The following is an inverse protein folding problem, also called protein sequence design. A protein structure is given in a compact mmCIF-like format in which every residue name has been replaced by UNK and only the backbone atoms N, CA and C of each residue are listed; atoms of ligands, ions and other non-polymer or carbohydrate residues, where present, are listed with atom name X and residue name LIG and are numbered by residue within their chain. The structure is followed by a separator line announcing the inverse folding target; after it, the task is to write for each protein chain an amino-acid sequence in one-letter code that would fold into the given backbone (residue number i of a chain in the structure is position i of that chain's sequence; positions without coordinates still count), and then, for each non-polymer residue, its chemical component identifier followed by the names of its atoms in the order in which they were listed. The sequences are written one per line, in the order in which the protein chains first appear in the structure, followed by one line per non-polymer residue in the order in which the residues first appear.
data_IF_190158573154
#
_entry.id   IF_190158573154
#
_cell.length_a   1.000
_cell.length_b   1.000
_cell.length_c   1.000
_cell.angle_alpha   90.00
_cell.angle_beta   90.00
_cell.angle_gamma   90.00
#
_symmetry.space_group_name_H-M   'P 1'
#
loop_
_entity.id
_entity.type
_entity.pdbx_description
1 polymer ?
#
# COMPACT_ATOMS: atom_id res chain seq x y z
N UNK A 1 -3.33 0.17 -6.22
CA UNK A 1 -3.87 -1.07 -6.35
C UNK A 1 -4.15 -1.65 -7.65
N UNK A 2 -4.51 -2.54 -8.16
CA UNK A 2 -4.83 -3.48 -9.24
C UNK A 2 -5.94 -3.91 -9.27
N UNK A 3 -7.35 -4.22 -9.89
CA UNK A 3 -7.94 -5.48 -9.29
C UNK A 3 -8.90 -5.46 -10.86
N UNK A 4 -8.33 -6.96 -11.31
CA UNK A 4 -8.52 -7.84 -12.27
C UNK A 4 -9.99 -8.44 -12.69
N UNK A 5 -10.54 -7.93 -13.14
CA UNK A 5 -11.70 -8.65 -13.27
C UNK A 5 -11.92 -9.84 -14.65
N UNK A 6 -11.65 -10.87 -14.60
CA UNK A 6 -11.96 -11.92 -15.89
C UNK A 6 -13.37 -11.76 -16.39
N UNK A 7 -14.28 -11.55 -15.42
CA UNK A 7 -15.82 -11.76 -15.82
C UNK A 7 -15.73 -13.53 -16.77
N UNK A 8 -16.47 -13.26 -17.36
CA UNK A 8 -17.26 -14.62 -18.35
C UNK A 8 -16.28 -14.51 -19.41
N UNK A 9 -15.11 -14.04 -20.07
CA UNK A 9 -14.25 -14.13 -21.37
C UNK A 9 -14.20 -15.78 -21.45
N UNK A 10 -14.10 -15.98 -22.66
CA UNK A 10 -13.50 -17.39 -22.99
C UNK A 10 -11.81 -17.81 -22.71
N UNK A 11 -11.47 -16.93 -22.64
CA UNK A 11 -9.97 -16.54 -21.86
C UNK A 11 -9.85 -17.02 -20.79
N UNK A 12 -10.86 -16.41 -20.06
CA UNK A 12 -10.93 -16.53 -18.23
C UNK A 12 -11.18 -18.17 -18.17
N UNK A 13 -11.32 -19.19 -19.17
CA UNK A 13 -11.83 -20.24 -18.91
C UNK A 13 -10.89 -21.12 -19.64
N UNK A 14 -10.26 -20.69 -20.78
CA UNK A 14 -9.32 -21.43 -21.55
C UNK A 14 -7.69 -20.93 -20.99
N UNK A 15 -7.79 -20.28 -20.80
CA UNK A 15 -6.24 -19.66 -20.02
C UNK A 15 -6.00 -18.90 -19.01
N UNK A 16 -6.96 -19.46 -17.55
CA UNK A 16 -6.93 -18.91 -16.47
C UNK A 16 -5.47 -19.04 -15.98
N UNK A 17 -4.97 -20.61 -15.60
CA UNK A 17 -3.74 -20.65 -15.10
C UNK A 17 -2.74 -19.32 -15.59
N UNK A 18 -2.34 -19.11 -16.72
CA UNK A 18 -1.43 -18.18 -17.53
C UNK A 18 -1.77 -16.94 -16.65
N UNK A 19 -3.50 -16.36 -17.00
CA UNK A 19 -3.72 -14.94 -15.93
C UNK A 19 -3.69 -14.94 -14.84
N UNK A 20 -3.60 -16.38 -13.37
CA UNK A 20 -3.65 -16.40 -12.79
C UNK A 20 -2.02 -16.25 -12.69
N UNK A 21 -0.99 -16.79 -13.13
CA UNK A 21 0.67 -16.77 -12.78
C UNK A 21 0.78 -15.37 -13.12
N UNK A 22 0.29 -14.65 -14.16
CA UNK A 22 0.88 -12.99 -14.91
C UNK A 22 0.32 -12.49 -13.30
N UNK A 23 -0.91 -12.43 -13.20
CA UNK A 23 -1.03 -11.65 -11.79
C UNK A 23 -0.30 -11.92 -10.36
N UNK A 24 0.03 -13.05 -10.14
CA UNK A 24 1.10 -13.26 -9.29
C UNK A 24 2.62 -12.78 -9.33
N UNK A 25 2.87 -13.14 -10.85
CA UNK A 25 4.52 -12.35 -11.10
C UNK A 25 4.43 -11.03 -11.34
N UNK A 26 3.58 -10.17 -11.91
CA UNK A 26 3.40 -8.69 -11.57
C UNK A 26 3.39 -8.08 -10.52
N UNK A 27 2.46 -8.97 -9.76
CA UNK A 27 2.47 -8.16 -8.25
C UNK A 27 3.79 -8.71 -7.25
N UNK A 28 4.62 -9.48 -7.88
CA UNK A 28 5.95 -9.81 -7.30
C UNK A 28 6.94 -9.01 -7.90
N UNK A 29 6.97 -8.86 -8.89
CA UNK A 29 7.71 -7.66 -9.29
C UNK A 29 7.61 -6.06 -9.29
N UNK A 30 6.50 -5.46 -9.18
CA UNK A 30 6.01 -4.29 -8.89
C UNK A 30 6.22 -4.19 -7.87
N UNK A 31 5.66 -5.09 -6.81
CA UNK A 31 5.16 -4.51 -5.20
C UNK A 31 3.17 -4.00 -5.29
N UNK A 32 3.09 -4.01 -6.51
CA UNK A 32 1.77 -3.24 -6.41
C UNK A 32 0.91 -4.34 -6.18
N UNK A 33 -0.28 -3.91 -5.24
CA UNK A 33 -1.11 -5.42 -5.03
C UNK A 33 -2.33 -5.25 -6.24
N UNK A 34 -1.76 -6.77 -6.46
CA UNK A 34 -2.73 -7.35 -7.99
C UNK A 34 -4.19 -7.91 -7.19
N UNK A 35 -5.15 -7.81 -7.43
CA UNK A 35 -6.03 -9.00 -7.10
C UNK A 35 -7.09 -9.31 -8.20
N UNK A 36 -7.46 -10.65 -8.30
CA UNK A 36 -7.64 -11.53 -9.82
C UNK A 36 -9.03 -11.83 -9.32
N UNK A 37 -10.54 -11.62 -10.08
CA UNK A 37 -11.42 -11.87 -9.70
C UNK A 37 -12.16 -13.10 -11.00
N UNK A 38 -11.69 -13.87 -10.61
CA UNK A 38 -11.90 -15.28 -11.71
C UNK A 38 -13.46 -15.50 -11.84
N UNK A 39 -14.21 -16.38 -12.32
CA UNK A 39 -15.79 -16.96 -12.91
C UNK A 39 -15.74 -17.89 -11.48
N UNK A 40 -17.00 -18.00 -10.97
CA UNK A 40 -17.45 -18.46 -10.24
C UNK A 40 -16.89 -20.13 -9.61
N UNK A 41 -16.79 -20.44 -11.01
CA UNK A 41 -16.68 -22.08 -11.64
C UNK A 41 -15.22 -21.98 -11.17
N UNK A 42 -14.19 -21.78 -11.48
CA UNK A 42 -12.73 -21.22 -11.25
C UNK A 42 -12.16 -20.67 -9.83
N UNK A 43 -13.19 -20.20 -9.21
CA UNK A 43 -12.92 -19.27 -7.97
C UNK A 43 -11.94 -20.56 -7.00
N UNK A 44 -12.00 -21.71 -6.73
CA UNK A 44 -11.38 -22.46 -5.88
C UNK A 44 -9.92 -22.76 -6.28
N UNK A 45 -9.63 -22.89 -8.02
CA UNK A 45 -8.76 -23.54 -8.78
C UNK A 45 -7.74 -21.75 -8.82
N UNK A 46 -8.22 -21.30 -9.03
CA UNK A 46 -7.41 -19.80 -8.90
C UNK A 46 -7.05 -19.31 -7.57
N UNK A 47 -7.67 -19.35 -6.42
CA UNK A 47 -7.25 -19.63 -5.24
C UNK A 47 -6.20 -20.43 -4.68
N UNK A 48 -6.17 -21.25 -5.23
CA UNK A 48 -5.13 -22.42 -4.85
C UNK A 48 -4.04 -21.89 -5.40
N UNK A 49 -3.66 -21.58 -6.58
CA UNK A 49 -2.25 -20.96 -7.52
C UNK A 49 -2.18 -19.14 -6.75
N UNK A 50 -2.97 -18.38 -6.35
CA UNK A 50 -3.10 -17.00 -6.01
C UNK A 50 -3.77 -16.72 -4.70
N UNK A 51 -3.07 -16.06 -3.62
CA UNK A 51 -3.50 -15.85 -2.88
C UNK A 51 -4.35 -14.40 -2.71
N UNK A 52 -4.03 -13.54 -3.55
CA UNK A 52 -4.88 -12.22 -3.87
C UNK A 52 -5.66 -12.48 -5.07
N UNK A 53 -7.15 -12.85 -4.54
CA UNK A 53 -8.17 -13.81 -5.10
C UNK A 53 -9.69 -13.25 -4.37
N UNK A 54 -10.05 -12.31 -5.27
CA UNK A 54 -11.74 -12.52 -4.76
C UNK A 54 -12.38 -12.58 -5.53
N UNK A 55 -13.77 -13.13 -4.74
CA UNK A 55 -15.06 -13.47 -5.74
C UNK A 55 -15.90 -12.30 -6.83
N UNK A 56 -16.49 -12.79 -8.11
CA UNK A 56 -17.01 -11.83 -8.57
C UNK A 56 -18.05 -11.24 -8.42
N UNK A 57 -19.19 -12.03 -7.48
CA UNK A 57 -19.99 -11.68 -6.65
C UNK A 57 -20.48 -12.98 -5.31
N UNK A 58 -21.30 -12.13 -4.71
CA UNK A 58 -21.36 -12.84 -3.27
C UNK A 58 -22.98 -12.55 -2.78
N UNK A 59 -23.92 -13.33 -2.03
CA UNK A 59 -25.06 -13.15 -1.69
C UNK A 59 -24.89 -13.45 -0.28
N UNK A 60 -25.81 -11.93 0.25
CA UNK A 60 -25.92 -11.98 1.94
C UNK A 60 -26.55 -12.56 2.80
N UNK A 61 -27.05 -14.14 2.28
CA UNK A 61 -27.74 -15.22 2.81
C UNK A 61 -26.66 -15.92 3.73
N UNK A 62 -27.85 -16.50 4.55
CA UNK A 62 -26.84 -17.24 6.00
C UNK A 62 -26.57 -18.92 5.70
N UNK A 63 -25.78 -19.90 5.64
CA UNK A 63 -26.23 -20.92 5.92
C UNK A 63 -27.57 -21.73 5.71
N UNK A 64 -28.02 -21.96 4.72
CA UNK A 64 -29.31 -22.64 4.43
C UNK A 64 -29.68 -22.69 3.04
N UNK A 65 -31.23 -22.76 2.81
CA UNK A 65 -31.83 -23.10 1.49
C UNK A 65 -31.24 -22.60 0.81
N UNK A 66 -30.07 -22.65 0.56
CA UNK A 66 -29.91 -20.97 -1.02
C UNK A 66 -29.30 -21.62 -1.97
N UNK A 67 -29.81 -22.53 -2.90
CA UNK A 67 -29.77 -23.35 -4.19
C UNK A 67 -29.12 -22.33 -4.89
N UNK A 68 -27.93 -22.73 -5.34
CA UNK A 68 -27.33 -21.56 -6.54
C UNK A 68 -26.64 -20.00 -6.08
N UNK A 69 -26.49 -19.95 -4.22
CA UNK A 69 -26.03 -18.94 -4.53
C UNK A 69 -24.34 -19.04 -3.36
N UNK A 70 -23.47 -17.76 -3.63
CA UNK A 70 -22.19 -17.79 -3.42
C UNK A 70 -22.57 -16.91 -1.82
N UNK A 71 -22.14 -17.55 -0.59
CA UNK A 71 -22.35 -17.22 0.55
C UNK A 71 -20.46 -16.68 0.79
N UNK A 72 -20.91 -15.75 1.82
CA UNK A 72 -19.28 -15.04 2.61
C UNK A 72 -18.83 -16.41 3.24
N UNK A 73 -19.14 -17.35 4.16
CA UNK A 73 -18.73 -18.45 4.72
C UNK A 73 -18.16 -19.20 3.86
N UNK A 74 -18.44 -19.55 2.42
CA UNK A 74 -18.24 -20.25 1.28
C UNK A 74 -16.80 -19.58 1.09
N UNK A 75 -16.68 -18.43 0.83
CA UNK A 75 -15.40 -17.71 0.39
C UNK A 75 -13.92 -17.66 1.36
N UNK A 76 -14.89 -17.35 2.66
CA UNK A 76 -13.70 -17.72 4.19
C UNK A 76 -13.75 -19.20 4.28
N UNK A 77 -14.48 -19.94 4.12
CA UNK A 77 -13.61 -21.74 3.83
C UNK A 77 -12.62 -21.89 3.00
N UNK A 78 -12.75 -20.93 1.68
CA UNK A 78 -11.97 -21.20 0.24
C UNK A 78 -10.68 -19.85 0.50
N UNK A 79 -10.60 -19.64 2.03
CA UNK A 79 -9.80 -18.85 2.15
C UNK A 79 -9.53 -17.58 1.29
N UNK A 80 -10.71 -17.42 0.30
CA UNK A 80 -10.79 -15.96 -0.96
C UNK A 80 -10.84 -14.65 0.33
N UNK A 81 -10.18 -13.69 -0.40
CA UNK A 81 -10.21 -12.31 0.44
C UNK A 81 -10.59 -11.21 0.84
N UNK A 82 -11.88 -11.46 -0.21
CA UNK A 82 -13.01 -10.58 -0.68
C UNK A 82 -13.91 -11.05 -1.70
N UNK A 83 -14.69 -9.88 -1.92
CA UNK A 83 -15.46 -9.90 -3.00
C UNK A 83 -15.78 -8.70 -4.09
N UNK A 84 -15.92 -8.86 -5.28
CA UNK A 84 -16.80 -7.27 -5.91
C UNK A 84 -18.83 -7.61 -5.37
N UNK A 85 -19.02 -6.40 -5.34
CA UNK A 85 -20.33 -6.26 -5.39
C UNK A 85 -20.86 -5.46 -6.02
N UNK A 86 -22.27 -5.22 -6.75
CA UNK A 86 -22.87 -4.67 -7.12
C UNK A 86 -22.40 -4.09 -8.41
N UNK A 87 -21.59 -5.02 -9.14
CA UNK A 87 -20.86 -4.72 -10.26
C UNK A 87 -22.07 -4.37 -11.59
N UNK A 88 -21.55 -3.29 -12.76
CA UNK A 88 -22.86 -3.17 -13.80
C UNK A 88 -23.59 -3.94 -14.12
N UNK A 89 -22.69 -5.66 -14.04
CA UNK A 89 -23.14 -6.80 -15.15
C UNK A 89 -24.11 -7.74 -14.23
N UNK A 90 -23.73 -7.17 -13.18
CA UNK A 90 -24.56 -7.91 -11.64
C UNK A 90 -24.69 -6.92 -10.54
N UNK A 91 -26.27 -5.56 -11.15
CA UNK A 91 -26.63 -4.90 -9.72
C UNK A 91 -27.39 -5.57 -8.97
N UNK A 92 -27.34 -5.01 -7.94
CA UNK A 92 -28.17 -5.62 -6.60
C UNK A 92 -27.97 -4.41 -5.11
N UNK A 93 -28.26 -3.00 -6.03
CA UNK A 93 -27.49 -2.00 -5.18
C UNK A 93 -28.91 -2.27 -3.28
N UNK A 94 -30.06 -2.63 -3.56
CA UNK A 94 -30.59 -2.95 -1.82
C UNK A 94 -30.18 -4.01 -1.31
N UNK A 95 -29.51 -4.93 -2.21
CA UNK A 95 -28.52 -6.01 -1.00
C UNK A 95 -27.40 -5.64 -0.69
N UNK A 96 -26.74 -4.50 -0.69
CA UNK A 96 -25.12 -4.19 -0.95
C UNK A 96 -24.88 -3.98 0.71
N UNK A 97 -26.50 -3.09 1.54
CA UNK A 97 -25.99 -3.38 2.55
C UNK A 97 -25.64 -4.64 3.46
N UNK A 98 -26.80 -5.49 3.12
CA UNK A 98 -26.82 -6.37 3.77
C UNK A 98 -25.63 -7.53 3.60
N UNK A 99 -25.42 -7.13 2.49
CA UNK A 99 -23.67 -8.03 1.46
C UNK A 99 -22.49 -7.62 2.58
N UNK A 100 -21.84 -6.09 2.77
CA UNK A 100 -21.30 -5.51 3.13
C UNK A 100 -21.12 -5.61 4.51
N UNK A 101 -22.41 -6.13 5.55
CA UNK A 101 -22.56 -6.29 6.62
C UNK A 101 -22.01 -7.61 6.95
N UNK A 102 -22.39 -8.86 6.01
CA UNK A 102 -22.10 -10.20 6.33
C UNK A 102 -20.35 -10.45 5.80
N UNK A 103 -19.88 -9.62 4.77
CA UNK A 103 -18.82 -10.08 4.89
C UNK A 103 -17.76 -9.44 5.60
N UNK A 104 -18.44 -8.10 6.38
CA UNK A 104 -17.80 -7.47 7.83
C UNK A 104 -17.79 -8.64 8.88
N UNK A 105 -18.92 -9.32 9.07
CA UNK A 105 -18.76 -10.67 10.01
C UNK A 105 -17.67 -12.22 9.27
N UNK A 106 -17.64 -11.95 8.12
CA UNK A 106 -16.49 -13.20 8.11
C UNK A 106 -15.25 -12.77 8.02
N UNK A 107 -14.70 -11.29 7.93
CA UNK A 107 -13.68 -10.78 7.90
C UNK A 107 -12.96 -10.57 6.07
N UNK A 108 -14.04 -10.75 5.30
CA UNK A 108 -14.12 -10.39 3.92
C UNK A 108 -13.67 -8.78 3.34
N UNK A 109 -13.00 -8.74 2.27
CA UNK A 109 -12.66 -7.57 1.82
C UNK A 109 -13.97 -6.78 0.81
N UNK A 110 -14.90 -6.16 1.07
CA UNK A 110 -16.00 -5.86 0.26
C UNK A 110 -15.74 -4.66 -0.69
N UNK A 111 -15.61 -4.57 -2.07
CA UNK A 111 -15.66 -3.88 -3.47
C UNK A 111 -16.10 -3.62 -3.95
N UNK A 112 -17.21 -2.29 -3.67
CA UNK A 112 -18.84 -2.18 -3.97
C UNK A 112 -18.67 -1.24 -5.29
N UNK A 113 -18.97 -1.86 -6.62
CA UNK A 113 -18.75 -1.16 -7.80
C UNK A 113 -20.28 0.05 -7.53
N UNK A 114 -20.40 0.85 -8.37
CA UNK A 114 -21.14 2.78 -8.29
C UNK A 114 -20.86 3.19 -9.64
N UNK A 115 -22.24 3.25 -10.12
CA UNK A 115 -22.62 3.79 -11.43
C UNK A 115 -22.21 5.56 -11.65
N UNK A 116 -21.96 6.05 -10.47
CA UNK A 116 -22.32 7.69 -10.28
C UNK A 116 -21.53 7.96 -8.78
N UNK A 117 -21.19 9.30 -8.71
CA UNK A 117 -20.96 10.12 -7.66
C UNK A 117 -21.73 9.42 -6.58
N UNK A 118 -23.00 10.15 -6.51
CA UNK A 118 -24.00 9.92 -6.01
C UNK A 118 -24.19 8.23 -5.21
N UNK A 119 -24.48 7.64 -5.86
CA UNK A 119 -24.20 6.57 -5.76
C UNK A 119 -22.33 5.64 -4.68
N UNK A 120 -21.76 5.88 -5.16
CA UNK A 120 -20.14 6.22 -4.66
C UNK A 120 -20.79 7.01 -3.22
N UNK A 121 -21.16 7.60 -3.30
CA UNK A 121 -21.85 8.57 -1.25
C UNK A 121 -22.69 7.67 -0.77
N UNK A 122 -23.52 6.79 -1.49
CA UNK A 122 -24.49 6.25 -1.18
C UNK A 122 -23.65 4.70 -0.12
N UNK A 123 -22.94 4.34 -1.00
CA UNK A 123 -22.11 3.17 -0.46
C UNK A 123 -21.25 3.25 0.81
N UNK A 124 -20.44 4.69 0.32
CA UNK A 124 -19.28 5.28 1.65
C UNK A 124 -20.02 5.05 2.64
N UNK A 125 -21.36 4.92 2.76
CA UNK A 125 -22.24 5.11 4.53
C UNK A 125 -21.92 3.42 5.08
N UNK A 126 -22.19 2.73 4.05
CA UNK A 126 -21.91 1.23 4.45
C UNK A 126 -20.47 1.22 4.94
N UNK A 127 -19.75 1.54 4.70
CA UNK A 127 -18.44 1.54 4.99
C UNK A 127 -17.74 0.12 4.60
N UNK A 128 -17.36 0.28 3.18
CA UNK A 128 -17.11 -0.76 2.27
C UNK A 128 -15.62 -1.21 2.31
N UNK A 129 -14.71 -2.40 2.08
CA UNK A 129 -13.04 -2.05 2.28
C UNK A 129 -12.91 -0.80 1.00
N UNK A 130 -13.39 -0.95 0.05
CA UNK A 130 -12.75 -0.29 -1.20
C UNK A 130 -14.50 0.28 -2.14
N UNK A 131 -14.28 1.29 -2.88
CA UNK A 131 -15.27 0.96 -3.71
C UNK A 131 -14.99 2.02 -5.21
N UNK A 132 -15.40 1.24 -6.60
CA UNK A 132 -14.84 1.55 -7.57
C UNK A 132 -15.98 2.13 -8.65
N UNK A 133 -16.30 3.54 -8.79
CA UNK A 133 -16.87 4.05 -9.68
C UNK A 133 -16.51 3.22 -11.50
N UNK A 134 -17.53 3.19 -11.58
CA UNK A 134 -17.86 2.48 -12.95
C UNK A 134 -18.60 3.30 -14.46
N UNK A 135 -18.58 4.25 -14.72
CA UNK A 135 -19.91 4.66 -15.40
C UNK A 135 -20.30 3.76 -16.66
N UNK A 136 -21.61 2.92 -17.07
CA UNK A 136 -21.50 2.26 -17.79
C UNK A 136 -21.73 2.41 -18.95
N UNK A 137 -22.12 3.45 -19.69
CA UNK A 137 -21.58 3.53 -20.53
C UNK A 137 -20.10 3.85 -21.32
N UNK A 138 -19.46 3.89 -20.50
CA UNK A 138 -18.00 3.34 -20.34
C UNK A 138 -17.21 2.18 -20.50
N UNK A 139 -18.74 1.69 -19.99
CA UNK A 139 -17.98 -0.39 -20.23
C UNK A 139 -17.99 -1.09 -21.46
N UNK A 140 -16.72 -1.56 -22.15
CA UNK A 140 -16.36 -2.13 -22.91
C UNK A 140 -16.68 -1.02 -24.09
N UNK A 141 -16.76 -0.24 -24.47
CA UNK A 141 -16.87 0.81 -25.53
C UNK A 141 -15.51 1.19 -25.84
N UNK A 142 -14.46 0.70 -25.21
CA UNK A 142 -12.83 1.21 -25.81
C UNK A 142 -12.44 2.65 -25.02
N UNK A 143 -13.64 3.36 -24.83
CA UNK A 143 -12.76 4.61 -23.83
C UNK A 143 -12.78 4.42 -22.57
N UNK A 144 -11.96 5.16 -22.32
CA UNK A 144 -11.74 5.06 -20.46
C UNK A 144 -12.34 6.62 -19.98
N UNK A 145 -12.70 6.23 -18.64
CA UNK A 145 -13.22 7.35 -17.63
C UNK A 145 -11.95 8.35 -17.67
N UNK A 146 -10.69 8.28 -17.50
CA UNK A 146 -9.71 9.25 -17.17
C UNK A 146 -9.56 10.01 -18.22
N UNK A 147 -10.06 9.54 -20.04
CA UNK A 147 -9.91 10.55 -20.45
C UNK A 147 -11.14 11.29 -21.02
N UNK A 148 -12.41 10.19 -20.94
CA UNK A 148 -13.78 10.97 -21.29
C UNK A 148 -14.89 11.89 -20.39
N UNK A 149 -14.47 11.13 -19.26
CA UNK A 149 -15.37 11.35 -18.19
C UNK A 149 -14.42 11.66 -16.66
N UNK A 150 -13.16 12.54 -16.82
CA UNK A 150 -12.21 12.50 -15.44
C UNK A 150 -12.80 13.56 -14.63
N UNK A 151 -14.05 14.16 -14.56
CA UNK A 151 -14.63 14.97 -13.45
C UNK A 151 -15.17 13.81 -12.72
N UNK A 152 -16.11 12.48 -13.24
CA UNK A 152 -16.56 11.73 -12.95
C UNK A 152 -15.46 11.07 -11.26
N UNK A 153 -13.94 10.76 -11.61
CA UNK A 153 -12.98 10.28 -10.58
C UNK A 153 -13.40 11.78 -9.78
N UNK A 154 -13.19 12.72 -9.91
CA UNK A 154 -12.81 13.70 -8.75
C UNK A 154 -13.94 13.66 -8.01
N UNK A 155 -15.35 14.05 -8.35
CA UNK A 155 -16.47 13.96 -8.14
C UNK A 155 -17.01 12.90 -6.85
N UNK A 156 -16.27 11.41 -7.40
CA UNK A 156 -17.01 9.99 -6.95
C UNK A 156 -16.12 10.40 -5.44
N UNK A 157 -14.57 10.94 -5.38
CA UNK A 157 -13.81 11.12 -4.50
C UNK A 157 -13.90 12.14 -3.58
N UNK A 158 -14.26 13.44 -4.11
CA UNK A 158 -14.96 14.21 -3.08
C UNK A 158 -16.33 13.67 -2.08
N UNK A 159 -17.18 12.86 -2.97
CA UNK A 159 -18.55 12.31 -2.66
C UNK A 159 -18.20 11.22 -1.25
N UNK A 160 -16.99 10.62 -1.72
CA UNK A 160 -16.63 9.55 -0.77
C UNK A 160 -16.06 10.70 0.41
N UNK A 161 -15.59 11.36 0.14
CA UNK A 161 -14.59 12.10 1.29
C UNK A 161 -15.64 12.56 2.48
N UNK A 162 -16.79 13.07 1.54
CA UNK A 162 -18.05 13.36 2.28
C UNK A 162 -18.24 13.07 3.55
N UNK A 163 -18.14 11.18 3.42
CA UNK A 163 -18.52 10.52 4.51
C UNK A 163 -17.28 10.11 5.03
N UNK A 164 -16.39 9.58 4.27
CA UNK A 164 -15.05 9.03 4.96
C UNK A 164 -13.92 9.24 4.05
N UNK A 165 -12.89 9.44 4.51
CA UNK A 165 -11.69 10.01 3.80
C UNK A 165 -10.61 8.44 3.92
N UNK A 166 -11.07 7.38 4.74
CA UNK A 166 -10.55 5.71 4.54
C UNK A 166 -11.04 5.06 4.03
N UNK A 167 -12.35 5.54 3.03
CA UNK A 167 -12.33 4.47 2.05
C UNK A 167 -11.91 4.80 0.76
N UNK A 168 -10.76 3.74 0.53
CA UNK A 168 -9.82 3.72 -1.08
C UNK A 168 -11.30 3.74 -2.52
N UNK A 169 -11.00 4.67 -2.89
CA UNK A 169 -11.42 4.55 -4.27
C UNK A 169 -11.09 4.32 -5.46
N UNK A 170 -11.57 3.33 -6.57
CA UNK A 170 -10.61 2.13 -7.51
C UNK A 170 -11.49 3.30 -8.94
N UNK A 171 -10.92 3.43 -10.01
CA UNK A 171 -11.57 3.82 -11.19
C UNK A 171 -11.83 2.53 -12.12
N UNK A 172 -12.81 2.20 -12.11
CA UNK A 172 -13.31 1.45 -13.21
C UNK A 172 -13.57 1.67 -14.65
N UNK A 173 -13.81 0.88 -15.67
CA UNK A 173 -14.71 0.85 -17.30
C UNK A 173 -13.41 1.71 -17.80
N UNK A 174 -12.54 0.92 -18.27
CA UNK A 174 -12.26 1.47 -20.38
C UNK A 174 -10.59 1.63 -19.77
N UNK A 175 -10.38 1.36 -18.60
CA UNK A 175 -8.95 1.49 -18.15
C UNK A 175 -8.40 0.41 -18.79
N UNK A 176 -6.98 0.54 -19.83
CA UNK A 176 -6.07 -0.15 -21.01
C UNK A 176 -4.75 -0.18 -20.88
N UNK A 177 -4.37 0.96 -20.52
CA UNK A 177 -2.94 1.10 -20.66
C UNK A 177 -2.24 1.93 -19.29
N UNK A 178 -1.04 2.58 -19.00
CA UNK A 178 -0.32 2.84 -18.19
C UNK A 178 -0.71 4.98 -18.29
N UNK A 179 -0.96 5.01 -19.40
CA UNK A 179 -1.77 6.65 -18.65
C UNK A 179 -3.01 6.85 -18.23
N UNK A 180 -4.04 5.81 -18.50
CA UNK A 180 -5.27 5.70 -18.11
C UNK A 180 -5.31 5.42 -16.67
N UNK A 181 -3.87 5.10 -15.96
CA UNK A 181 -3.57 4.26 -14.54
C UNK A 181 -3.53 5.86 -13.84
N UNK A 182 -2.37 6.68 -14.99
CA UNK A 182 -1.78 7.71 -14.40
C UNK A 182 -2.47 8.97 -13.97
N UNK A 183 -3.71 9.05 -14.97
CA UNK A 183 -4.22 10.16 -14.74
C UNK A 183 -5.68 9.80 -13.40
N UNK A 184 -5.92 8.41 -12.85
CA UNK A 184 -7.07 7.87 -12.35
C UNK A 184 -5.85 8.53 -10.66
N UNK A 185 -4.64 7.62 -11.05
CA UNK A 185 -3.93 8.14 -9.55
C UNK A 185 -3.65 9.77 -9.35
N UNK A 186 -3.83 10.15 -10.87
CA UNK A 186 -3.47 11.93 -10.32
C UNK A 186 -4.33 12.69 -10.03
N UNK A 187 -5.93 12.32 -10.19
CA UNK A 187 -6.70 12.33 -9.50
C UNK A 187 -7.75 12.06 -8.70
N UNK A 188 -6.50 11.50 -7.35
CA UNK A 188 -7.07 11.04 -6.57
C UNK A 188 -7.53 9.16 -6.18
N UNK A 189 -7.53 8.82 -7.17
CA UNK A 189 -8.04 7.54 -7.09
C UNK A 189 -6.81 6.58 -6.49
N UNK A 190 -6.90 5.35 -5.59
CA UNK A 190 -6.30 4.36 -4.79
C UNK A 190 -5.54 3.32 -6.20
N UNK A 191 -6.32 2.90 -7.12
CA UNK A 191 -6.75 2.14 -7.92
C UNK A 191 -7.22 1.60 -9.31
N UNK A 192 -7.20 0.71 -9.56
CA UNK A 192 -8.23 1.14 -10.91
C UNK A 192 -8.41 -0.64 -10.69
N UNK A 193 -10.25 -0.95 -11.32
CA UNK A 193 -10.54 -2.04 -12.45
C UNK A 193 -10.74 -2.31 -13.57
N UNK A 194 -10.14 -3.59 -14.11
CA UNK A 194 -10.19 -3.21 -15.22
C UNK A 194 -9.93 -4.85 -15.59
N UNK A 195 -10.73 -5.24 -17.42
CA UNK A 195 -11.22 -6.42 -17.51
C UNK A 195 -10.52 -6.97 -19.04
N UNK A 196 -10.88 -6.61 -20.06
CA UNK A 196 -10.72 -6.80 -21.37
C UNK A 196 -9.36 -6.57 -21.60
N UNK A 197 -8.62 -5.26 -21.54
CA UNK A 197 -7.30 -5.44 -21.81
C UNK A 197 -6.26 -6.22 -21.05
N UNK A 198 -6.71 -6.54 -19.96
CA UNK A 198 -5.80 -7.92 -19.31
C UNK A 198 -6.23 -9.17 -19.80
N UNK A 199 -7.49 -9.56 -20.00
CA UNK A 199 -7.60 -10.85 -20.56
C UNK A 199 -7.54 -11.62 -21.69
N UNK A 200 -7.19 -10.66 -22.77
CA UNK A 200 -6.84 -10.33 -24.14
C UNK A 200 -5.78 -10.26 -23.92
N UNK A 201 -4.71 -9.68 -23.91
CA UNK A 201 -3.55 -9.33 -23.62
C UNK A 201 -2.55 -10.51 -24.13
N UNK A 202 -1.72 -10.70 -25.32
CA UNK A 202 -1.15 -11.18 -25.56
C UNK A 202 -0.07 -11.80 -24.77
N UNK A 203 0.51 -11.16 -24.17
CA UNK A 203 1.52 -11.04 -23.26
C UNK A 203 0.94 -10.55 -21.75
N UNK A 204 0.73 -11.35 -20.78
CA UNK A 204 0.05 -10.65 -19.44
C UNK A 204 0.88 -10.18 -18.82
N UNK A 205 1.60 -10.78 -18.22
CA UNK A 205 2.68 -10.62 -17.10
C UNK A 205 2.77 -8.78 -17.52
N UNK A 206 4.09 -8.32 -18.86
CA UNK A 206 4.12 -7.52 -19.45
C UNK A 206 3.27 -6.58 -19.46
N UNK A 207 1.79 -6.81 -19.74
CA UNK A 207 1.05 -6.27 -19.48
C UNK A 207 0.85 -5.07 -18.38
N UNK A 208 0.94 -5.89 -17.12
CA UNK A 208 0.43 -5.90 -15.32
C UNK A 208 1.89 -4.92 -15.21
N UNK A 209 3.01 -4.94 -15.65
CA UNK A 209 3.99 -4.31 -15.07
C UNK A 209 4.11 -3.26 -16.17
N UNK A 210 3.47 -2.90 -17.17
CA UNK A 210 3.25 -1.42 -18.04
C UNK A 210 1.77 -0.66 -17.33
N UNK A 211 1.03 -1.65 -16.80
CA UNK A 211 -0.23 -1.06 -15.85
C UNK A 211 0.54 -0.40 -14.39
N UNK A 212 1.20 -1.02 -14.07
CA UNK A 212 2.05 -0.55 -12.61
C UNK A 212 2.74 0.26 -12.45
N UNK A 213 3.40 0.52 -13.78
CA UNK A 213 4.21 1.88 -13.35
C UNK A 213 3.62 3.23 -12.93
N UNK A 214 2.69 3.63 -13.05
CA UNK A 214 2.58 4.98 -12.22
C UNK A 214 2.29 4.87 -11.00
N UNK A 215 2.01 3.38 -10.09
CA UNK A 215 1.91 2.96 -8.99
C UNK A 215 3.36 3.83 -8.43
N UNK A 216 4.14 3.29 -9.10
CA UNK A 216 5.58 4.06 -8.16
C UNK A 216 6.38 5.45 -8.35
N UNK A 217 5.44 5.91 -8.85
CA UNK A 217 6.14 7.77 -9.83
C UNK A 217 4.81 7.61 -8.36
N UNK A 218 3.67 7.53 -8.18
CA UNK A 218 2.43 7.92 -7.02
C UNK A 218 2.64 7.71 -6.19
N UNK A 219 4.13 6.95 -5.32
CA UNK A 219 4.34 6.84 -4.18
C UNK A 219 3.74 5.45 -3.25
N UNK A 220 3.07 4.48 -4.22
CA UNK A 220 2.36 3.12 -3.60
C UNK A 220 3.95 2.50 -2.86
N UNK A 221 4.06 2.64 -1.76
CA UNK A 221 5.16 1.98 -1.04
C UNK A 221 4.45 0.50 -0.98
N UNK A 222 5.29 -0.26 -1.69
CA UNK A 222 4.61 -1.63 -1.24
C UNK A 222 4.57 -2.42 0.03
N UNK A 223 3.49 -2.99 0.84
CA UNK A 223 3.70 -3.47 1.95
C UNK A 223 4.48 -4.45 2.18
N UNK A 224 5.39 -5.06 1.24
CA UNK A 224 6.49 -6.10 1.98
C UNK A 224 7.96 -5.15 2.19
N UNK A 225 7.79 -3.65 1.35
CA UNK A 225 8.85 -3.06 1.40
C UNK A 225 8.81 -2.08 2.66
N UNK A 226 7.49 -1.93 3.51
CA UNK A 226 6.77 -1.67 4.74
C UNK A 226 7.23 -2.19 5.42
N UNK A 227 6.99 -3.26 5.55
CA UNK A 227 7.15 -4.43 6.74
C UNK A 227 9.19 -4.80 6.93
N UNK A 228 9.58 -4.59 5.28
CA UNK A 228 10.93 -5.21 5.28
C UNK A 228 11.59 -3.56 6.16
N UNK A 229 11.10 -2.05 5.36
CA UNK A 229 11.99 -1.22 6.48
C UNK A 229 11.16 -1.04 7.74
N UNK A 230 10.17 -1.69 8.41
CA UNK A 230 9.66 -1.39 9.74
C UNK A 230 10.70 -2.49 10.23
N UNK A 231 10.87 -3.94 10.00
CA UNK A 231 12.06 -4.37 10.72
C UNK A 231 13.38 -4.34 10.39
N UNK A 232 14.00 -3.76 9.63
CA UNK A 232 15.13 -2.74 9.58
C UNK A 232 15.13 -1.34 10.48
N UNK A 233 14.15 -1.08 10.76
CA UNK A 233 13.94 0.21 12.20
C UNK A 233 13.82 -0.77 13.19
N UNK A 234 13.37 -1.64 13.53
CA UNK A 234 13.07 -2.23 14.52
C UNK A 234 14.96 -2.57 14.93
N UNK A 235 15.33 -3.42 14.32
CA UNK A 235 16.59 -3.75 13.95
C UNK A 235 17.37 -2.73 14.67
N UNK A 236 17.89 -1.46 13.51
CA UNK A 236 18.55 -0.25 13.90
C UNK A 236 18.48 -0.03 15.42
N UNK A 237 17.02 0.08 15.95
CA UNK A 237 16.34 0.51 17.19
C UNK A 237 16.97 -0.32 18.15
N UNK A 238 16.81 -1.41 18.37
CA UNK A 238 17.61 -2.33 18.84
C UNK A 238 19.12 -2.49 19.10
N UNK A 239 19.71 -2.18 18.20
CA UNK A 239 21.48 -1.80 17.71
C UNK A 239 21.80 -0.74 18.60
N UNK A 240 21.10 0.46 18.43
CA UNK A 240 21.14 1.89 19.31
C UNK A 240 21.12 2.25 21.11
N UNK A 241 20.10 0.78 21.09
CA UNK A 241 19.49 0.75 22.77
C UNK A 241 20.97 -0.07 22.93
N UNK A 242 21.35 -1.00 22.57
CA UNK A 242 22.63 -2.00 22.84
C UNK A 242 23.68 -1.09 22.69
N UNK A 243 23.88 -0.17 21.78
CA UNK A 243 25.03 1.07 22.29
C UNK A 243 24.87 1.81 23.40
N UNK A 244 23.65 2.28 23.39
CA UNK A 244 23.45 2.87 24.81
C UNK A 244 23.99 2.25 25.95
N UNK A 245 23.77 0.95 26.34
CA UNK A 245 24.07 0.38 27.35
C UNK A 245 25.49 -0.05 27.67
N UNK A 246 25.54 -0.41 26.40
CA UNK A 246 27.53 -0.61 26.54
C UNK A 246 28.06 0.68 27.11
N UNK A 247 27.85 1.94 26.78
CA UNK A 247 28.47 3.61 26.58
C UNK A 247 28.12 3.66 28.42
N UNK A 248 26.77 2.99 28.98
CA UNK A 248 26.27 3.43 30.62
C UNK A 248 27.21 2.64 30.94
N UNK A 249 27.12 1.31 30.67
CA UNK A 249 28.13 0.47 31.66
C UNK A 249 29.29 0.58 31.52
N UNK A 250 30.30 1.05 30.79
CA UNK A 250 31.37 1.61 30.01
C UNK A 250 31.52 3.36 31.34
N UNK A 251 30.61 3.74 31.53
CA UNK A 251 30.87 4.91 32.18
C UNK A 251 31.00 4.83 33.72
N UNK A 252 30.35 3.74 34.32
CA UNK A 252 30.52 3.35 35.27
C UNK A 252 30.81 2.35 35.81
N UNK A 253 31.99 1.71 34.79
CA UNK A 253 33.32 1.37 35.12
C UNK A 253 33.93 2.01 35.42
N UNK A 254 34.28 3.14 34.39
CA UNK A 254 35.27 4.31 35.22
C UNK A 254 34.87 5.38 35.80
N UNK A 255 33.74 5.31 36.48
CA UNK A 255 33.66 5.88 37.89
C UNK A 255 33.48 5.12 39.11
N UNK A 256 33.65 3.53 39.11
CA UNK A 256 34.11 2.72 40.62
C UNK A 256 35.17 2.48 40.33
N UNK A 257 36.15 2.74 38.84
CA UNK A 257 37.78 2.86 39.43
C UNK A 257 38.59 4.49 39.52
N UNK A 258 37.87 5.55 39.25
CA UNK A 258 38.31 6.57 39.90
C UNK A 258 37.73 6.19 41.62
N UNK A 259 36.68 5.95 41.96
CA UNK A 259 36.14 5.58 43.65
C UNK A 259 37.48 4.92 44.01
N UNK A 260 37.93 4.02 43.94
CA UNK A 260 38.97 3.21 44.12
C UNK A 260 40.48 3.62 44.43
N UNK A 261 40.72 4.41 43.53
CA UNK A 261 41.79 5.13 44.33
C UNK A 261 42.30 6.45 44.92
N UNK A 262 41.75 7.20 45.94
CA UNK A 262 42.19 8.66 46.30
C UNK A 262 43.82 8.66 46.45
N UNK A 263 44.57 9.53 46.06
CA UNK A 263 46.26 9.67 45.73
C UNK A 263 45.88 10.26 46.83
N UNK A 264 46.30 10.45 48.08
CA UNK A 264 46.89 11.33 49.25
C UNK A 264 47.81 12.18 48.92
N UNK A 265 47.38 13.55 48.65
CA UNK A 265 48.48 14.73 48.34
C UNK A 265 48.41 15.19 49.92
N UNK A 266 49.84 15.19 50.37
CA UNK A 266 50.37 15.65 51.33
C UNK A 266 50.60 16.95 50.81
N UNK A 267 49.90 18.14 51.67
CA UNK A 267 50.23 19.60 51.25
C UNK A 267 52.24 19.87 51.60
N UNK A 268 52.49 20.68 50.57
CA UNK A 268 54.21 20.81 51.61
C UNK A 268 53.99 22.55 51.60
N UNK A 269 54.96 23.23 52.53
CA UNK A 269 54.49 24.41 52.58
C UNK A 269 55.67 25.18 52.09
N UNK A 270 55.42 26.26 51.73
CA UNK A 270 56.74 27.19 51.51
C UNK A 270 55.50 28.50 51.47
N UNK A 271 56.70 29.60 52.10
CA UNK A 271 56.55 31.02 52.53
C UNK A 271 56.52 32.30 51.59
N UNK A 272 55.64 32.90 51.45
CA UNK A 272 56.20 33.89 50.90
C UNK A 272 57.02 34.84 51.71
N UNK A 273 57.61 36.28 51.11
CA UNK A 273 57.69 36.83 49.49
C UNK A 273 58.73 37.48 49.43
N UNK A 274 59.34 38.15 48.33
CA UNK A 274 59.63 39.35 47.90
C UNK A 274 59.39 39.82 46.39
N UNK A 275 59.31 40.69 46.16
CA UNK A 275 59.44 41.59 45.04
C UNK A 275 60.67 42.05 44.12
N UNK A 276 60.49 42.12 43.06
CA UNK A 276 61.24 43.16 42.31
C UNK A 276 60.77 42.82 40.84
N UNK A 277 61.41 44.50 40.28
CA UNK A 277 60.69 45.34 39.46
C UNK A 277 61.15 44.94 37.73
N UNK A 278 60.19 45.30 36.97
CA UNK A 278 60.20 45.31 35.29
C UNK A 278 61.85 46.25 34.61
N UNK A 279 62.20 45.56 33.79
CA UNK A 279 62.17 46.87 32.78
C UNK A 279 62.01 46.50 31.49
N UNK A 280 61.82 47.31 30.22
CA UNK A 280 61.08 47.14 28.90
C UNK A 280 61.93 47.30 27.96
N UNK A 281 61.97 47.31 27.04
CA UNK A 281 62.21 47.65 25.33
C UNK A 281 63.27 47.12 24.61
N UNK A 282 63.56 46.54 23.39
CA UNK A 282 63.45 47.19 22.19
C UNK A 282 63.62 46.23 20.87
N UNK A 283 63.32 46.40 20.03
CA UNK A 283 63.01 46.14 18.60
C UNK A 283 64.56 45.61 18.37
N UNK A 284 64.50 44.59 17.17
CA UNK A 284 64.52 44.37 15.91
C UNK A 284 64.53 43.53 14.93
N UNK A 285 63.95 43.47 13.49
CA UNK A 285 63.37 42.67 12.81
C UNK A 285 65.03 42.53 12.10
N UNK A 286 64.74 41.78 10.35
CA UNK A 286 63.99 41.04 9.77
C UNK A 286 65.40 39.94 8.81
N UNK A 287 64.17 38.83 8.10
CA UNK A 287 65.10 38.04 6.96
C UNK A 287 64.57 36.80 7.29
N UNK A 288 63.90 36.04 6.15
CA UNK A 288 63.71 36.75 4.39
C UNK A 288 63.46 35.01 3.73
N UNK A 289 62.76 35.07 2.56
CA UNK A 289 62.83 34.23 1.80
C UNK A 289 62.10 32.95 2.21
N UNK A 290 60.39 32.82 1.36
CA UNK A 290 60.54 32.44 -0.33
C UNK A 290 60.64 30.58 -0.17
N UNK A 291 59.65 30.51 -1.14
CA UNK A 291 58.93 30.14 -2.24
C UNK A 291 58.32 29.04 -2.49
N UNK A 292 57.26 29.11 -2.95
CA UNK A 292 56.88 27.80 -3.64
C UNK A 292 55.82 27.14 -3.04
#
# INVERSE_FOLDING_TARGET
MIVLNLKTYDEAYRRLDLLVDAAREAMQNTGVRIIICPPPTHLARARYANKEVFAQHVDPFEPGAHTGSVLPEALQNLRIKGSLINHSERRCPDLVKETVKRMKKTRLESLVCAESPEECKKFAKLKPSFIAVEPPELIGSGKSVSKNQPDVITESLNKVHEVSTEIPLLVGAGVSNAEDVEVALALGATGVLLASAFVKAPEPVRFLEDIAKPFEMYGYMPRWKEKKLEQEAMEAATEKRKAKDRKKAAKKATTKASKKNPVKKKPVKKSAPKKAKKPAKKAKKPTGKKKK
#
